data_IF_946595276948
#
_entry.id   IF_946595276948
#
_cell.length_a   1.000
_cell.length_b   1.000
_cell.length_c   1.000
_cell.angle_alpha   90.00
_cell.angle_beta   90.00
_cell.angle_gamma   90.00
#
_symmetry.space_group_name_H-M   'P 1'
#
loop_
_entity.id
_entity.type
_entity.pdbx_description
1 polymer ?
#
# COMPACT_ATOMS: atom_id res chain seq x y z
N UNK A 1 6.85 7.57 -0.48
CA UNK A 1 7.17 6.53 -1.54
C UNK A 1 6.13 6.83 -2.84
N UNK A 2 6.37 6.01 -3.84
CA UNK A 2 5.93 6.72 -4.88
C UNK A 2 5.47 5.00 -5.28
N UNK A 3 4.11 5.54 -6.05
CA UNK A 3 3.32 4.38 -6.82
C UNK A 3 2.27 4.84 -7.48
N UNK A 4 1.59 3.90 -8.36
CA UNK A 4 0.79 4.53 -9.66
C UNK A 4 -0.71 4.01 -9.49
N UNK A 5 -1.47 3.88 -8.73
CA UNK A 5 -3.02 3.77 -8.25
C UNK A 5 -3.81 4.30 -7.64
N UNK A 6 -2.72 4.55 -6.41
CA UNK A 6 -3.83 5.60 -5.25
C UNK A 6 -4.40 6.78 -5.73
N UNK A 7 -4.14 7.35 -6.87
CA UNK A 7 -4.81 8.81 -7.30
C UNK A 7 -5.89 8.52 -7.86
N UNK A 8 -6.07 7.30 -8.88
CA UNK A 8 -6.86 6.67 -9.57
C UNK A 8 -8.15 6.27 -8.64
N UNK A 9 -7.84 4.99 -7.44
CA UNK A 9 -8.45 4.61 -6.17
C UNK A 9 -9.40 5.95 -5.68
N UNK A 10 -8.89 6.81 -4.99
CA UNK A 10 -9.16 8.13 -4.10
C UNK A 10 -10.30 8.87 -5.40
N UNK A 11 -10.03 8.69 -6.70
CA UNK A 11 -10.70 10.14 -7.47
C UNK A 11 -11.95 9.37 -7.64
N UNK A 12 -12.07 8.24 -7.57
CA UNK A 12 -13.25 7.50 -8.28
C UNK A 12 -14.09 6.82 -6.89
N UNK A 13 -13.54 6.66 -5.40
CA UNK A 13 -13.96 6.74 -4.37
C UNK A 13 -14.72 8.03 -4.13
N UNK A 14 -14.20 9.34 -3.94
CA UNK A 14 -15.04 10.09 -4.04
C UNK A 14 -16.08 10.77 -5.47
N UNK A 15 -15.42 10.54 -6.31
CA UNK A 15 -16.92 10.09 -7.42
C UNK A 15 -17.87 9.61 -7.33
N UNK A 16 -17.84 8.16 -6.48
CA UNK A 16 -19.33 7.64 -6.27
C UNK A 16 -19.30 7.65 -4.56
N UNK A 17 -18.95 8.67 -4.02
CA UNK A 17 -19.82 8.17 -2.50
C UNK A 17 -18.82 7.66 -1.65
N UNK A 18 -17.89 6.54 -2.13
CA UNK A 18 -18.00 5.06 -1.34
C UNK A 18 -16.48 5.79 -0.32
N UNK A 19 -16.06 4.57 0.17
CA UNK A 19 -14.87 5.19 1.14
C UNK A 19 -14.00 4.27 0.62
N UNK A 20 -12.23 4.38 0.74
CA UNK A 20 -11.31 3.98 0.32
C UNK A 20 -9.82 4.26 0.84
N UNK A 21 -9.26 2.80 1.03
CA UNK A 21 -7.92 3.31 1.42
C UNK A 21 -6.85 2.59 1.03
N UNK A 22 -5.27 3.46 0.92
CA UNK A 22 -5.06 2.50 0.25
C UNK A 22 -3.53 2.83 1.10
N UNK A 23 -2.80 1.16 1.55
CA UNK A 23 -2.14 0.74 2.56
C UNK A 23 -0.68 0.46 1.99
N UNK A 24 0.11 0.83 1.66
CA UNK A 24 1.89 0.49 0.94
C UNK A 24 2.62 0.25 1.91
N UNK A 25 3.28 -0.95 1.58
CA UNK A 25 4.58 -1.22 1.98
C UNK A 25 5.64 -0.75 1.25
N UNK A 26 6.55 -0.20 1.88
CA UNK A 26 7.67 0.55 1.22
C UNK A 26 8.89 -0.75 0.76
N UNK A 27 8.96 -0.94 -0.46
CA UNK A 27 9.95 -1.97 -0.92
C UNK A 27 11.35 -1.72 -1.17
N UNK A 28 11.29 -0.45 -1.63
CA UNK A 28 12.55 0.28 -2.28
C UNK A 28 13.01 1.84 -1.78
N UNK A 29 14.18 2.33 -1.51
CA UNK A 29 14.14 3.32 -0.94
C UNK A 29 14.83 4.22 -2.28
N UNK A 30 14.12 5.34 -2.92
CA UNK A 30 14.87 5.46 -4.04
C UNK A 30 15.48 7.00 -3.43
N UNK A 31 16.10 7.34 -2.08
CA UNK A 31 16.62 8.36 -1.28
C UNK A 31 18.28 7.53 -1.43
N UNK A 32 18.24 6.00 -0.60
CA UNK A 32 19.31 5.49 -0.49
C UNK A 32 19.67 4.64 -1.25
N UNK A 33 19.06 3.64 -2.34
CA UNK A 33 19.25 2.80 -3.70
C UNK A 33 18.63 1.55 -2.74
N UNK A 34 18.07 1.39 -1.45
CA UNK A 34 18.15 0.37 -0.92
C UNK A 34 16.95 -0.72 -1.72
N UNK A 35 17.19 -2.01 -2.14
CA UNK A 35 15.88 -2.71 -2.69
C UNK A 35 16.12 -3.99 -1.49
N UNK A 36 14.44 -3.83 -1.27
CA UNK A 36 14.41 -5.20 -0.13
C UNK A 36 14.74 -6.31 -1.36
N UNK A 37 14.86 -7.62 -0.33
CA UNK A 37 14.56 -9.08 -1.46
C UNK A 37 13.50 -9.60 -1.27
N UNK A 38 12.72 -10.42 -2.12
CA UNK A 38 11.24 -11.06 -2.21
C UNK A 38 11.20 -11.88 -0.74
N UNK A 39 12.06 -12.11 0.01
CA UNK A 39 11.71 -12.83 1.44
C UNK A 39 11.35 -11.82 2.54
N UNK A 40 11.95 -10.43 2.40
CA UNK A 40 11.73 -9.37 3.23
C UNK A 40 10.62 -8.98 2.90
N UNK A 41 10.36 -8.63 1.57
CA UNK A 41 8.66 -8.03 0.89
C UNK A 41 7.41 -9.08 1.43
N UNK A 42 7.92 -10.56 1.44
CA UNK A 42 6.78 -11.55 2.25
C UNK A 42 6.22 -11.27 3.65
N UNK A 43 7.23 -11.14 4.31
CA UNK A 43 7.56 -11.05 5.96
C UNK A 43 6.78 -9.62 5.91
N UNK A 44 7.34 -8.47 5.67
CA UNK A 44 6.59 -7.00 5.77
C UNK A 44 5.43 -6.96 5.07
N UNK A 45 4.31 -7.76 3.88
CA UNK A 45 3.64 -8.07 3.11
C UNK A 45 2.15 -8.76 4.22
N UNK A 46 2.30 -9.31 5.18
CA UNK A 46 2.07 -10.17 6.05
C UNK A 46 1.14 -9.15 6.83
N UNK A 47 1.62 -7.96 7.99
CA UNK A 47 1.21 -7.05 8.69
C UNK A 47 0.61 -6.03 8.13
N UNK A 48 0.98 -5.62 6.87
CA UNK A 48 0.05 -4.88 5.87
C UNK A 48 -0.94 -5.42 5.69
N UNK A 49 -1.73 -7.04 5.39
CA UNK A 49 -2.49 -7.46 5.40
C UNK A 49 -3.56 -7.87 6.59
N UNK A 50 -2.58 -8.07 7.58
CA UNK A 50 -3.65 -7.55 9.17
C UNK A 50 -4.25 -6.72 9.44
N UNK A 51 -3.60 -5.39 8.85
CA UNK A 51 -4.35 -4.44 9.21
C UNK A 51 -4.67 -3.72 8.55
N UNK A 52 -4.86 -4.34 7.20
CA UNK A 52 -6.24 -3.72 6.14
C UNK A 52 -7.07 -4.19 6.62
N UNK A 53 -7.12 -5.99 6.76
CA UNK A 53 -8.35 -6.81 7.27
C UNK A 53 -9.05 -6.15 8.93
N UNK A 54 -7.95 -5.53 9.33
CA UNK A 54 -8.90 -5.23 10.79
C UNK A 54 -9.39 -3.93 10.68
N UNK A 55 -9.30 -3.24 9.73
CA UNK A 55 -9.80 -2.09 9.21
C UNK A 55 -10.90 -2.04 8.16
N UNK A 56 -11.26 -3.28 7.63
CA UNK A 56 -12.12 -3.42 6.84
C UNK A 56 -13.31 -4.21 7.84
N UNK A 57 -13.39 -4.98 8.45
CA UNK A 57 -14.25 -5.53 9.77
C UNK A 57 -15.17 -4.23 9.97
#
# INVERSE_FOLDING_TARGET
AVEMETAELYTLAARYGVNALAILTVSDSLVTGELTTSEEREQTFTDMIEIALELAE
#
